data_IF_416323498501
#
_entry.id   IF_416323498501
#
_cell.length_a   1.000
_cell.length_b   1.000
_cell.length_c   1.000
_cell.angle_alpha   90.00
_cell.angle_beta   90.00
_cell.angle_gamma   90.00
#
_symmetry.space_group_name_H-M   'P 1'
#
loop_
_entity.id
_entity.type
_entity.pdbx_description
1 polymer ?
#
# COMPACT_ATOMS: atom_id res chain seq x y z
N UNK A 1 15.69 -4.27 29.12
CA UNK A 1 16.00 -3.58 27.95
C UNK A 1 15.20 -4.23 26.24
N UNK A 2 15.52 -5.46 26.73
CA UNK A 2 15.59 -6.61 25.95
C UNK A 2 14.25 -7.36 26.04
N UNK A 3 13.78 -7.25 26.68
CA UNK A 3 12.55 -8.04 26.64
C UNK A 3 11.60 -7.25 25.67
N UNK A 4 11.24 -5.78 25.89
CA UNK A 4 10.38 -4.96 25.05
C UNK A 4 10.71 -4.38 23.93
N UNK A 5 12.10 -5.10 23.31
CA UNK A 5 12.93 -5.20 21.71
C UNK A 5 12.09 -6.62 21.12
N UNK A 6 11.83 -7.78 22.18
CA UNK A 6 11.06 -8.83 21.57
C UNK A 6 9.90 -8.75 21.44
N UNK A 7 9.14 -7.95 22.12
CA UNK A 7 7.81 -8.00 22.02
C UNK A 7 7.47 -7.02 20.54
N UNK A 8 7.80 -5.77 20.51
CA UNK A 8 8.07 -5.01 19.71
C UNK A 8 8.22 -5.77 18.26
N UNK A 9 9.22 -6.83 18.05
CA UNK A 9 9.36 -7.08 16.39
C UNK A 9 8.52 -8.34 16.81
N UNK A 10 8.02 -9.55 17.66
CA UNK A 10 7.06 -10.25 17.45
C UNK A 10 5.30 -9.46 17.05
N UNK A 11 5.09 -8.45 17.56
CA UNK A 11 3.95 -7.28 16.98
C UNK A 11 3.80 -7.12 15.61
N UNK A 12 5.16 -6.69 15.21
CA UNK A 12 5.73 -5.96 14.02
C UNK A 12 5.10 -7.29 12.90
N UNK A 13 5.90 -8.67 13.45
CA UNK A 13 5.98 -9.55 12.14
C UNK A 13 4.38 -9.97 12.37
N UNK A 14 3.58 -10.15 13.35
CA UNK A 14 2.23 -10.40 13.55
C UNK A 14 1.35 -9.81 12.38
N UNK A 15 1.74 -8.33 12.42
CA UNK A 15 1.39 -7.27 11.67
C UNK A 15 1.30 -6.92 10.33
N UNK A 16 2.60 -7.23 9.72
CA UNK A 16 3.28 -7.80 8.80
C UNK A 16 2.54 -9.04 8.03
N UNK A 17 2.46 -10.25 8.83
CA UNK A 17 1.74 -11.59 8.28
C UNK A 17 0.27 -11.33 7.65
N UNK A 18 -0.25 -10.24 8.34
CA UNK A 18 -1.99 -9.61 8.09
C UNK A 18 -1.87 -8.58 6.71
N UNK A 19 -1.24 -8.18 6.68
CA UNK A 19 -0.83 -6.88 5.90
C UNK A 19 -0.62 -7.73 4.48
N UNK A 20 1.00 -8.90 4.23
CA UNK A 20 0.52 -9.80 3.28
C UNK A 20 -0.43 -10.07 2.87
N UNK A 21 -1.48 -11.36 3.85
CA UNK A 21 -2.84 -11.65 3.63
C UNK A 21 -3.45 -10.58 2.93
N UNK A 22 -3.33 -9.57 3.33
CA UNK A 22 -4.63 -8.82 2.95
C UNK A 22 -4.08 -8.38 1.20
N UNK A 23 -2.86 -8.21 1.11
CA UNK A 23 -2.04 -7.67 -0.36
C UNK A 23 -2.39 -8.97 -1.25
N UNK A 24 -2.45 -9.88 -0.54
CA UNK A 24 -2.97 -11.55 -1.45
C UNK A 24 -3.93 -11.06 -2.08
N UNK A 25 -5.11 -11.47 -1.15
CA UNK A 25 -6.46 -11.08 -1.36
C UNK A 25 -6.94 -10.07 -2.06
N UNK A 26 -6.37 -9.17 -2.20
CA UNK A 26 -6.58 -7.97 -3.08
C UNK A 26 -5.85 -8.21 -4.48
N UNK A 27 -4.92 -8.76 -4.54
CA UNK A 27 -3.86 -9.01 -5.45
C UNK A 27 -4.60 -10.34 -6.42
N UNK A 28 -5.26 -11.19 -5.49
CA UNK A 28 -5.98 -12.10 -6.22
C UNK A 28 -6.77 -11.59 -7.59
N UNK A 29 -6.39 -11.17 -8.57
CA UNK A 29 -7.15 -10.92 -9.83
C UNK A 29 -8.34 -9.73 -9.75
N UNK A 30 -7.50 -8.77 -8.89
CA UNK A 30 -7.97 -7.39 -9.34
C UNK A 30 -6.74 -6.54 -8.90
N UNK A 31 -5.74 -6.65 -8.23
CA UNK A 31 -4.79 -5.64 -8.34
C UNK A 31 -3.89 -6.01 -8.92
N UNK A 32 -3.74 -6.42 -10.36
CA UNK A 32 -2.64 -7.40 -10.97
C UNK A 32 -0.94 -6.83 -10.96
N UNK A 33 -1.33 -5.02 -10.59
CA UNK A 33 0.13 -4.33 -11.03
C UNK A 33 0.07 -3.50 -9.36
N UNK A 34 -0.77 -4.01 -8.03
CA UNK A 34 -0.58 -2.83 -7.31
C UNK A 34 0.81 -3.33 -5.93
N UNK A 35 1.15 -2.20 -5.75
CA UNK A 35 2.34 -2.51 -4.74
C UNK A 35 2.41 -2.14 -3.54
N UNK A 36 2.63 -2.29 -2.52
CA UNK A 36 2.57 -2.16 -0.75
C UNK A 36 3.77 -0.94 -1.12
N UNK A 37 3.43 -0.07 -0.61
CA UNK A 37 4.16 1.15 -0.15
C UNK A 37 4.16 2.04 1.14
N UNK A 38 4.52 2.98 0.69
CA UNK A 38 4.31 3.57 2.18
C UNK A 38 5.33 2.93 3.76
N UNK A 39 4.88 3.71 4.56
CA UNK A 39 5.91 2.99 5.97
C UNK A 39 5.54 1.45 5.96
N UNK A 40 4.88 0.82 5.83
CA UNK A 40 4.94 -1.06 6.14
C UNK A 40 5.76 -1.72 4.67
N UNK A 41 6.47 -0.99 3.93
CA UNK A 41 7.78 -1.72 3.41
C UNK A 41 8.66 -1.38 4.22
N UNK A 42 8.87 -0.62 5.07
CA UNK A 42 10.02 -0.67 6.18
C UNK A 42 10.18 -2.19 7.16
N UNK A 43 9.19 -3.02 7.81
CA UNK A 43 9.31 -4.36 7.77
C UNK A 43 10.09 -5.25 7.40
N UNK A 44 9.31 -5.22 5.80
CA UNK A 44 9.95 -5.89 4.68
C UNK A 44 11.93 -5.83 4.50
N UNK A 45 12.22 -4.24 4.76
CA UNK A 45 13.12 -3.92 4.45
C UNK A 45 14.30 -4.53 5.61
N UNK A 46 13.80 -4.22 6.74
CA UNK A 46 14.45 -5.09 8.25
C UNK A 46 14.25 -6.48 7.74
N UNK A 47 13.77 -7.06 7.27
CA UNK A 47 13.94 -8.18 7.28
C UNK A 47 15.06 -9.09 6.15
N UNK A 48 14.92 -8.52 4.95
CA UNK A 48 15.41 -8.49 4.00
C UNK A 48 16.91 -8.28 3.70
N UNK A 49 17.22 -6.69 4.30
CA UNK A 49 18.27 -5.92 4.02
C UNK A 49 18.73 -5.87 5.19
N UNK A 50 18.31 -6.15 6.61
CA UNK A 50 18.59 -5.87 7.77
C UNK A 50 18.24 -4.00 8.18
N UNK A 51 17.82 -3.34 7.65
CA UNK A 51 17.46 -1.81 7.64
C UNK A 51 16.72 -2.15 9.06
N UNK A 52 16.88 -0.98 9.98
CA UNK A 52 16.42 -1.04 11.42
C UNK A 52 15.75 0.15 10.95
N UNK A 53 14.37 0.17 11.85
CA UNK A 53 12.97 1.42 11.79
C UNK A 53 12.68 1.38 12.90
N UNK A 54 11.25 1.97 12.88
CA UNK A 54 10.65 2.38 14.28
C UNK A 54 9.48 1.98 13.45
N UNK A 55 8.53 1.78 13.29
CA UNK A 55 6.89 1.71 12.72
C UNK A 55 6.15 2.11 13.89
N UNK A 56 5.54 3.25 13.23
CA UNK A 56 4.79 4.19 14.44
C UNK A 56 3.73 4.58 13.84
N UNK A 57 2.87 3.72 12.61
CA UNK A 57 1.55 3.81 11.63
C UNK A 57 0.58 2.77 11.64
N UNK A 58 -0.38 2.85 11.47
CA UNK A 58 -1.35 1.75 11.10
C UNK A 58 -1.89 1.83 9.26
N UNK A 59 -1.19 2.98 9.63
CA UNK A 59 -1.70 3.32 7.39
C UNK A 59 -1.09 2.33 6.54
N UNK A 60 -1.95 1.65 5.58
CA UNK A 60 -1.24 0.60 4.47
C UNK A 60 -1.71 1.42 4.08
N UNK A 61 -0.54 1.52 2.45
CA UNK A 61 -0.65 2.27 1.38
C UNK A 61 -0.61 1.27 0.54
N UNK A 62 -1.25 0.92 -0.60
CA UNK A 62 -1.11 0.60 -2.01
C UNK A 62 -1.24 1.33 -3.02
N UNK A 63 -0.27 1.49 -4.12
CA UNK A 63 -0.35 1.94 -5.07
C UNK A 63 -1.02 1.36 -6.06
N UNK A 64 -1.68 1.75 -7.21
CA UNK A 64 -2.31 1.12 -8.07
C UNK A 64 -2.59 1.38 -9.19
N UNK A 65 -1.97 0.89 -10.27
CA UNK A 65 -1.66 1.47 -12.06
C UNK A 65 -3.10 1.80 -12.63
N UNK A 66 -3.27 2.90 -12.80
CA UNK A 66 -4.63 3.01 -13.97
C UNK A 66 -3.99 2.73 -15.25
N UNK A 67 -2.97 2.71 -15.62
CA UNK A 67 -2.73 1.86 -17.16
C UNK A 67 -3.08 1.25 -17.43
N UNK A 68 -3.51 0.81 -18.40
CA UNK A 68 -4.28 -0.51 -18.99
C UNK A 68 -4.95 -1.44 -18.21
N UNK A 69 -5.86 -1.65 -17.93
CA UNK A 69 -6.79 -2.79 -17.49
C UNK A 69 -6.47 -3.84 -18.35
N UNK A 70 -5.33 -4.29 -18.41
CA UNK A 70 -5.11 -5.57 -20.05
C UNK A 70 -6.26 -6.80 -19.54
N UNK A 71 -7.06 -6.67 -18.74
CA UNK A 71 -8.42 -7.37 -18.65
C UNK A 71 -9.65 -6.49 -17.88
N UNK A 72 -10.74 -6.36 -18.75
CA UNK A 72 -11.89 -5.58 -17.76
C UNK A 72 -12.11 -7.10 -16.58
N UNK A 73 -11.30 -7.31 -15.56
CA UNK A 73 -11.68 -7.85 -14.12
C UNK A 73 -12.53 -6.42 -13.40
N UNK A 74 -13.94 -6.39 -13.61
CA UNK A 74 -14.84 -5.97 -12.95
C UNK A 74 -15.07 -6.42 -11.62
N UNK A 75 -14.47 -6.38 -10.67
CA UNK A 75 -14.65 -6.35 -9.62
C UNK A 75 -14.09 -5.00 -8.87
N UNK A 76 -15.23 -5.33 -7.84
CA UNK A 76 -15.80 -4.19 -7.12
C UNK A 76 -15.14 -4.42 -6.05
N UNK A 77 -13.94 -3.17 -5.62
CA UNK A 77 -12.54 -3.63 -4.83
C UNK A 77 -13.26 -2.74 -3.53
N UNK A 78 -14.16 -2.20 -3.61
CA UNK A 78 -14.78 -1.66 -2.01
C UNK A 78 -15.65 -2.74 -1.53
N UNK A 79 -16.60 -3.71 -2.49
CA UNK A 79 -17.13 -4.98 -2.02
C UNK A 79 -16.30 -5.63 -1.07
N UNK A 80 -14.84 -6.05 -2.44
CA UNK A 80 -13.70 -7.05 -1.75
C UNK A 80 -13.36 -6.69 -0.07
N UNK A 81 -12.86 -5.13 0.02
CA UNK A 81 -12.27 -4.80 1.18
C UNK A 81 -14.10 -5.08 2.58
N UNK A 82 -14.66 -4.59 2.00
CA UNK A 82 -15.88 -4.47 3.14
C UNK A 82 -16.09 -6.10 3.33
N UNK A 83 -15.85 -6.95 2.53
CA UNK A 83 -16.14 -8.67 2.73
C UNK A 83 -14.90 -9.21 3.45
N UNK A 84 -14.22 -8.31 3.76
CA UNK A 84 -13.08 -8.95 4.55
C UNK A 84 -12.91 -7.78 6.11
N UNK A 85 -14.46 -7.41 6.22
CA UNK A 85 -14.47 -6.65 7.67
C UNK A 85 -13.99 -4.84 7.82
N UNK A 86 -13.47 -4.76 6.95
CA UNK A 86 -13.45 -2.93 6.94
C UNK A 86 -14.40 -2.32 6.34
N UNK A 87 -14.53 -1.23 6.81
CA UNK A 87 -15.56 -0.11 6.83
C UNK A 87 -14.66 1.13 5.95
N UNK A 88 -15.44 0.84 5.47
CA UNK A 88 -15.40 2.24 4.10
C UNK A 88 -15.95 3.86 4.64
N UNK A 89 -15.05 4.58 4.68
CA UNK A 89 -14.68 5.81 5.32
C UNK A 89 -14.28 6.78 4.07
N UNK A 90 -15.11 8.18 3.74
CA UNK A 90 -14.90 8.73 2.86
C UNK A 90 -14.54 10.19 3.58
N UNK A 91 -13.28 11.03 3.76
CA UNK A 91 -12.78 12.35 3.98
C UNK A 91 -13.73 13.01 3.48
N UNK A 92 -13.93 14.62 3.88
CA UNK A 92 -15.02 15.69 3.59
C UNK A 92 -13.94 16.20 2.33
N UNK A 93 -12.45 15.84 2.18
CA UNK A 93 -12.13 16.03 1.14
C UNK A 93 -12.06 15.08 -0.09
N UNK A 94 -12.51 13.72 0.15
CA UNK A 94 -12.72 12.98 -0.80
C UNK A 94 -12.05 11.91 -0.81
N UNK A 95 -11.22 11.66 0.29
CA UNK A 95 -9.76 10.58 0.32
C UNK A 95 -10.65 9.54 0.75
N UNK A 96 -10.62 8.24 0.39
CA UNK A 96 -11.41 7.02 0.31
C UNK A 96 -10.32 6.31 1.52
N UNK A 97 -10.45 5.75 2.34
CA UNK A 97 -10.15 5.18 3.41
C UNK A 97 -10.45 3.46 3.75
N UNK A 98 -10.29 2.77 4.37
CA UNK A 98 -10.66 1.55 4.47
C UNK A 98 -10.73 1.25 5.95
N UNK A 99 -11.08 0.89 7.13
CA UNK A 99 -10.96 0.76 8.52
C UNK A 99 -11.03 -0.37 8.68
N UNK A 100 -10.01 -1.11 9.88
CA UNK A 100 -10.14 -2.32 10.44
C UNK A 100 -9.03 -2.74 11.27
N UNK A 101 -9.84 -3.02 12.51
CA UNK A 101 -8.95 -3.61 13.64
C UNK A 101 -7.46 -3.13 13.74
N UNK A 102 -7.93 -1.45 13.68
CA UNK A 102 -7.07 -0.77 14.12
C UNK A 102 -5.98 -0.58 12.76
N UNK A 103 -6.24 -0.92 11.68
CA UNK A 103 -5.60 -0.74 10.48
C UNK A 103 -6.57 0.19 9.20
N UNK A 104 -5.71 1.25 8.73
CA UNK A 104 -5.96 2.01 7.71
C UNK A 104 -5.59 1.59 6.32
N UNK A 105 -6.42 1.41 5.46
CA UNK A 105 -5.90 1.19 3.71
C UNK A 105 -6.65 2.17 3.19
N UNK A 106 -5.17 2.64 2.40
CA UNK A 106 -5.69 3.69 1.56
C UNK A 106 -4.79 3.48 -0.15
N UNK A 107 -5.61 3.58 -0.86
CA UNK A 107 -5.15 3.50 -2.04
C UNK A 107 -4.51 4.63 -2.71
N UNK A 108 -3.19 4.57 -3.65
CA UNK A 108 -2.45 5.65 -4.15
C UNK A 108 -2.44 5.33 -5.44
N UNK A 109 -2.95 6.56 -6.36
CA UNK A 109 -2.32 6.57 -7.76
C UNK A 109 -1.40 7.40 -8.06
N UNK A 110 -0.90 7.64 -9.61
CA UNK A 110 -0.24 8.20 -9.93
C UNK A 110 -0.70 9.22 -10.49
N UNK A 111 -0.33 10.28 -9.87
CA UNK A 111 -1.06 11.81 -10.36
C UNK A 111 -0.28 12.41 -11.69
N UNK A 112 -1.52 12.41 -12.97
CA UNK A 112 -1.28 12.84 -13.81
C UNK A 112 -1.13 14.87 -13.75
N UNK A 113 -0.13 14.92 -14.76
CA UNK A 113 0.40 16.32 -14.91
C UNK A 113 0.50 17.19 -13.68
N UNK A 114 0.52 18.62 -13.86
CA UNK A 114 1.16 19.87 -13.11
C UNK A 114 -0.30 20.16 -11.91
N UNK A 115 -1.77 19.70 -12.38
CA UNK A 115 -2.58 20.31 -11.73
C UNK A 115 -2.88 19.24 -9.97
N UNK A 116 -3.78 20.11 -9.09
CA UNK A 116 -3.65 19.83 -7.62
C UNK A 116 -5.52 18.83 -8.04
N UNK A 117 -5.40 17.89 -8.01
CA UNK A 117 -6.64 17.22 -8.00
C UNK A 117 -6.88 16.57 -6.47
N UNK A 118 -8.11 16.79 -6.31
CA UNK A 118 -8.02 16.53 -4.55
C UNK A 118 -7.89 14.50 -5.17
N UNK A 119 -8.99 13.55 -5.85
CA UNK A 119 -8.72 12.53 -5.94
C UNK A 119 -8.49 12.13 -7.03
N UNK A 120 -8.65 10.77 -7.37
CA UNK A 120 -8.73 9.84 -8.73
C UNK A 120 -10.05 8.29 -8.74
N UNK A 121 -11.34 9.31 -9.02
CA UNK A 121 -11.67 8.02 -9.13
C UNK A 121 -11.52 7.32 -10.16
N UNK A 122 -11.38 5.61 -9.62
CA UNK A 122 -11.06 4.44 -10.48
C UNK A 122 -12.70 3.87 -10.66
N UNK A 123 -13.09 4.12 -11.72
CA UNK A 123 -15.08 3.78 -11.57
C UNK A 123 -14.82 2.11 -11.28
N UNK A 124 -13.56 1.23 -12.81
CA UNK A 124 -14.19 -0.38 -12.77
C UNK A 124 -13.46 -0.76 -11.48
N UNK A 125 -13.40 -0.25 -10.20
CA UNK A 125 -12.94 -1.07 -9.11
C UNK A 125 -13.90 -0.15 -8.11
N UNK A 126 -14.77 0.89 -8.17
CA UNK A 126 -15.61 1.69 -7.39
C UNK A 126 -14.66 2.41 -5.89
N UNK A 127 -13.59 2.66 -6.30
CA UNK A 127 -12.91 3.38 -5.30
C UNK A 127 -12.09 4.80 -6.11
N UNK A 128 -12.10 5.46 -4.60
CA UNK A 128 -10.99 6.79 -4.85
C UNK A 128 -9.71 6.64 -4.48
N UNK A 129 -8.98 6.66 -5.39
CA UNK A 129 -7.37 6.76 -5.11
C UNK A 129 -7.13 8.18 -4.76
N UNK A 130 -5.83 8.33 -3.67
CA UNK A 130 -5.20 9.73 -3.73
C UNK A 130 -4.11 9.79 -4.68
N UNK A 131 -4.35 10.89 -4.95
CA UNK A 131 -3.19 11.23 -6.49
C UNK A 131 -1.99 11.21 -5.40
N UNK A 132 -0.81 11.06 -5.83
CA UNK A 132 0.53 11.16 -5.56
C UNK A 132 1.32 11.35 -6.91
N UNK A 133 2.32 12.60 -6.92
CA UNK A 133 3.16 12.58 -7.63
C UNK A 133 4.27 11.69 -7.72
N UNK A 134 5.01 11.25 -8.94
CA UNK A 134 6.19 10.35 -8.84
C UNK A 134 5.88 8.66 -8.76
N UNK A 135 4.29 8.55 -8.77
CA UNK A 135 4.43 6.99 -8.32
C UNK A 135 5.47 5.92 -9.10
N UNK A 136 5.54 6.43 -10.43
CA UNK A 136 6.27 5.89 -11.25
C UNK A 136 7.69 4.62 -10.59
N UNK A 137 8.33 6.00 -10.19
CA UNK A 137 9.86 5.26 -9.43
C UNK A 137 9.35 4.26 -8.84
N UNK A 138 8.56 4.37 -7.91
CA UNK A 138 8.30 3.12 -7.51
C UNK A 138 7.55 1.81 -8.15
N UNK A 139 6.86 1.81 -8.90
CA UNK A 139 6.72 0.92 -9.57
C UNK A 139 7.36 0.34 -10.86
N UNK A 140 7.98 1.13 -11.05
CA UNK A 140 9.18 1.06 -12.30
C UNK A 140 10.59 -0.14 -11.51
N UNK A 141 11.06 0.34 -10.15
CA UNK A 141 11.61 -0.37 -9.57
C UNK A 141 11.22 -0.82 -8.57
N UNK A 142 10.79 -1.90 -8.55
CA UNK A 142 9.73 -3.01 -7.75
C UNK A 142 10.68 -4.13 -7.52
N UNK A 143 10.84 -4.70 -6.11
CA UNK A 143 10.58 -5.95 -6.16
C UNK A 143 9.40 -6.99 -5.91
N UNK A 144 9.52 -8.15 -6.07
CA UNK A 144 8.50 -8.95 -5.22
C UNK A 144 8.98 -10.36 -4.64
N UNK A 145 8.74 -10.18 -3.54
CA UNK A 145 9.31 -11.47 -2.27
C UNK A 145 7.90 -12.22 -1.98
N UNK A 146 8.51 -13.57 -1.98
CA UNK A 146 7.56 -14.52 -1.32
C UNK A 146 7.82 -14.58 0.07
N UNK A 147 6.94 -14.61 0.81
CA UNK A 147 6.82 -14.78 2.51
C UNK A 147 6.26 -15.85 2.63
N UNK A 148 6.06 -17.16 2.49
CA UNK A 148 5.29 -18.21 2.49
C UNK A 148 3.88 -18.60 2.79
N UNK A 149 2.90 -17.06 2.63
CA UNK A 149 1.82 -16.98 2.58
C UNK A 149 1.39 -16.35 1.14
N UNK A 150 2.27 -16.14 0.09
CA UNK A 150 1.93 -15.52 -1.01
C UNK A 150 2.58 -14.08 -0.92
N UNK A 151 3.01 -14.20 -2.97
CA UNK A 151 4.27 -13.15 -2.78
C UNK A 151 3.55 -11.48 -2.92
N UNK A 152 4.21 -10.58 -2.18
CA UNK A 152 3.98 -9.57 -2.53
C UNK A 152 5.55 -8.53 -2.97
N UNK A 153 4.55 -7.15 -3.32
CA UNK A 153 5.33 -6.51 -4.34
C UNK A 153 5.10 -5.50 -4.04
N UNK A 154 6.85 -4.66 -3.92
CA UNK A 154 7.26 -3.17 -3.08
C UNK A 154 8.23 -2.58 -4.05
N UNK A 155 8.50 -1.50 -3.56
CA UNK A 155 9.90 -0.52 -4.11
C UNK A 155 11.18 -1.06 -3.40
N UNK A 156 11.81 -1.33 -4.50
CA UNK A 156 13.59 -1.47 -4.29
C UNK A 156 13.65 -0.04 -3.10
N UNK A 157 14.72 -0.40 -1.93
CA UNK A 157 14.73 0.96 -0.82
C UNK A 157 15.65 2.16 -1.87
N UNK A 158 16.29 1.86 -2.99
CA UNK A 158 16.64 3.28 -3.22
C UNK A 158 15.24 4.14 -3.70
N UNK A 159 14.92 3.37 -4.53
CA UNK A 159 13.57 3.85 -5.32
C UNK A 159 12.46 4.42 -4.07
N UNK A 160 12.51 3.61 -2.96
CA UNK A 160 11.43 4.57 -2.45
C UNK A 160 11.90 5.41 -1.15
N UNK A 161 13.08 5.38 -1.00
CA UNK A 161 14.37 6.45 -0.32
C UNK A 161 14.38 7.69 -1.69
N UNK A 162 14.67 7.86 -2.83
CA UNK A 162 14.41 8.75 -3.77
C UNK A 162 12.93 9.51 -3.93
N UNK A 163 11.92 8.86 -3.69
CA UNK A 163 10.76 9.04 -3.99
C UNK A 163 10.43 9.82 -2.30
N UNK A 164 10.64 10.13 -1.19
CA UNK A 164 10.34 10.34 -0.50
C UNK A 164 11.21 11.59 -0.21
N UNK A 165 12.81 11.78 -0.68
CA UNK A 165 13.17 12.83 -0.96
C UNK A 165 12.55 13.89 -2.14
N UNK A 166 12.04 13.13 -2.77
CA UNK A 166 11.38 14.53 -3.98
C UNK A 166 10.56 14.63 -3.55
N UNK A 167 9.22 14.11 -3.20
CA UNK A 167 7.94 14.45 -2.29
C UNK A 167 8.28 15.11 -0.82
N UNK A 168 9.42 15.53 -0.16
CA UNK A 168 9.19 16.07 0.92
C UNK A 168 8.88 17.48 0.49
N UNK A 169 8.82 18.43 1.68
CA UNK A 169 8.22 19.35 1.79
C UNK A 169 9.69 20.19 2.03
N UNK A 170 9.51 20.90 0.95
CA UNK A 170 10.37 22.08 0.84
C UNK A 170 10.46 23.16 2.29
#
# INVERSE_FOLDING_TARGET
GAFHHLQVSEIAAVRLSHVCQLYERLNVGVLYESLLIGSWVMPIYQELYGIRYVLRTFDIDFAVSLAHPRKKLRRDLEHLITSLGFIDFIGTDGTQKFTAGGYEVEFIAHRPGGRDIGTLPVGEWNLNAMPLPFINILTDFSVTTDFGQGSIRFPAPEAYFLHKLIIAPR
#
